data_IF_899190198878
#
_entry.id   IF_899190198878
#
_cell.length_a   1.000
_cell.length_b   1.000
_cell.length_c   1.000
_cell.angle_alpha   90.00
_cell.angle_beta   90.00
_cell.angle_gamma   90.00
#
_symmetry.space_group_name_H-M   'P 1'
#
loop_
_entity.id
_entity.type
_entity.pdbx_description
1 polymer ?
#
# COMPACT_ATOMS: atom_id res chain seq x y z
N UNK A 1 -15.61 8.88 13.44
CA UNK A 1 -14.61 7.78 13.09
C UNK A 1 -14.94 7.20 11.63
N UNK A 2 -14.60 7.26 10.90
CA UNK A 2 -14.97 6.28 9.40
C UNK A 2 -14.30 4.60 9.66
N UNK A 3 -14.97 3.84 9.07
CA UNK A 3 -14.19 2.25 9.23
C UNK A 3 -14.58 2.08 7.60
N UNK A 4 -13.38 1.59 6.80
CA UNK A 4 -13.81 0.98 5.71
C UNK A 4 -13.62 -0.39 6.03
N UNK A 5 -13.94 -1.42 4.90
CA UNK A 5 -13.75 -3.04 4.78
C UNK A 5 -13.65 -3.01 3.11
N UNK A 6 -12.58 -3.52 2.48
CA UNK A 6 -12.82 -4.05 1.40
C UNK A 6 -12.20 -5.56 1.29
N UNK A 7 -12.65 -6.24 0.12
CA UNK A 7 -11.84 -7.96 -0.31
C UNK A 7 -12.00 -7.90 -1.53
N UNK A 8 -11.20 -8.58 -2.28
CA UNK A 8 -10.69 -8.77 -3.42
C UNK A 8 -10.16 -9.70 -3.86
N UNK A 9 -10.67 -10.56 -4.53
CA UNK A 9 -10.31 -11.96 -4.92
C UNK A 9 -9.89 -11.95 -6.73
N UNK A 10 -8.68 -12.08 -7.01
CA UNK A 10 -8.14 -12.67 -8.36
C UNK A 10 -8.08 -13.94 -8.39
N UNK A 11 -8.71 -14.15 -9.76
CA UNK A 11 -8.70 -15.50 -10.00
C UNK A 11 -8.73 -15.48 -11.92
N UNK A 12 -7.27 -15.80 -12.20
CA UNK A 12 -6.75 -15.91 -13.86
C UNK A 12 -6.62 -17.50 -14.26
N UNK A 13 -7.42 -18.19 -14.99
CA UNK A 13 -7.41 -19.12 -15.50
C UNK A 13 -7.13 -18.99 -17.55
N UNK A 14 -5.99 -19.36 -17.44
CA UNK A 14 -5.08 -19.77 -19.11
C UNK A 14 -3.70 -20.01 -18.85
N UNK A 15 -2.76 -20.11 -19.92
CA UNK A 15 -1.27 -20.08 -19.75
C UNK A 15 -1.05 -19.57 -18.22
N UNK A 16 -1.01 -18.49 -17.82
CA UNK A 16 -0.59 -18.08 -16.57
C UNK A 16 -1.46 -18.64 -15.29
N UNK A 17 -1.48 -19.36 -14.48
CA UNK A 17 -2.45 -19.61 -13.08
C UNK A 17 -2.35 -18.58 -11.81
N UNK A 18 -2.33 -17.94 -12.02
CA UNK A 18 -2.84 -16.27 -11.20
C UNK A 18 -3.83 -16.18 -10.10
N UNK A 19 -3.55 -16.54 -8.85
CA UNK A 19 -4.63 -16.71 -7.71
C UNK A 19 -4.47 -15.95 -6.98
N UNK A 20 -5.21 -15.03 -6.41
CA UNK A 20 -5.08 -13.75 -5.50
C UNK A 20 -6.37 -13.96 -4.06
N UNK A 21 -5.94 -13.62 -2.74
CA UNK A 21 -7.00 -13.29 -1.96
C UNK A 21 -6.39 -12.02 -1.22
N UNK A 22 -7.52 -10.50 -1.23
CA UNK A 22 -6.58 -9.89 -0.41
C UNK A 22 -8.04 -8.96 0.39
N UNK A 23 -7.56 -8.46 1.58
CA UNK A 23 -8.46 -7.74 2.45
C UNK A 23 -7.60 -6.04 2.81
N UNK A 24 -8.57 -4.98 2.88
CA UNK A 24 -8.06 -4.21 3.41
C UNK A 24 -9.51 -3.62 4.78
N UNK A 25 -8.25 -3.40 5.49
CA UNK A 25 -9.43 -2.20 6.99
C UNK A 25 -8.63 -0.83 6.92
N UNK A 26 -9.57 -0.43 7.15
CA UNK A 26 -8.93 1.46 7.14
C UNK A 26 -9.84 2.00 8.28
N UNK A 27 -9.19 2.51 9.57
CA UNK A 27 -9.91 3.58 10.62
C UNK A 27 -9.22 4.68 10.25
N UNK A 28 -9.73 5.82 10.01
CA UNK A 28 -9.40 7.48 9.85
C UNK A 28 -10.77 8.47 10.90
N UNK A 29 -9.88 9.16 11.04
CA UNK A 29 -10.65 10.65 11.43
C UNK A 29 -11.55 10.79 10.61
N UNK A 30 -12.39 11.71 10.78
CA UNK A 30 -13.20 12.77 10.19
C UNK A 30 -12.66 13.24 9.09
N UNK A 31 -12.79 13.62 7.63
CA UNK A 31 -12.12 14.12 6.72
C UNK A 31 -11.00 14.01 7.11
N UNK A 32 -10.09 13.01 7.32
CA UNK A 32 -8.58 12.27 7.12
C UNK A 32 -7.93 13.28 8.34
N UNK A 33 -8.76 14.22 8.96
CA UNK A 33 -7.89 14.80 10.13
C UNK A 33 -7.68 14.58 11.23
N UNK A 34 -5.96 14.00 12.38
CA UNK A 34 -5.76 13.11 12.95
C UNK A 34 -5.24 11.39 12.55
N UNK A 35 -5.39 10.51 13.87
CA UNK A 35 -4.90 9.09 13.33
C UNK A 35 -5.80 8.27 12.11
N UNK A 36 -4.98 7.75 11.65
CA UNK A 36 -5.48 6.81 10.79
C UNK A 36 -4.46 5.38 10.68
N UNK A 37 -5.71 4.25 10.64
CA UNK A 37 -4.97 3.18 10.73
C UNK A 37 -5.39 2.20 9.48
N UNK A 38 -4.57 1.52 8.60
CA UNK A 38 -4.82 0.68 7.33
C UNK A 38 -3.90 -0.76 7.39
N UNK A 39 -4.71 -1.73 7.62
CA UNK A 39 -4.23 -2.87 7.68
C UNK A 39 -4.81 -3.67 6.29
N UNK A 40 -3.51 -3.83 5.98
CA UNK A 40 -4.16 -5.31 4.30
C UNK A 40 -3.55 -6.35 4.58
N UNK A 41 -4.04 -7.32 4.26
CA UNK A 41 -3.56 -8.72 3.92
C UNK A 41 -3.96 -9.42 2.77
N UNK A 42 -3.00 -10.00 2.01
CA UNK A 42 -2.71 -10.39 0.92
C UNK A 42 -1.98 -12.39 0.67
N UNK A 43 -2.76 -12.63 -0.07
CA UNK A 43 -2.19 -14.39 -0.35
C UNK A 43 -2.00 -14.99 -1.52
N UNK A 44 -1.20 -15.50 -1.96
CA UNK A 44 -0.79 -15.99 -3.76
C UNK A 44 -0.53 -14.68 -4.36
N UNK A 45 0.10 -14.92 -5.39
CA UNK A 45 0.52 -13.47 -6.69
C UNK A 45 -0.88 -12.47 -6.82
N UNK A 46 -1.06 -12.17 -5.26
CA UNK A 46 -1.70 -10.59 -5.26
C UNK A 46 -0.57 -9.54 -5.60
N UNK A 47 -0.61 -9.44 -6.92
CA UNK A 47 0.36 -7.72 -7.67
C UNK A 47 -0.08 -6.96 -6.44
N UNK A 48 1.05 -6.43 -6.02
CA UNK A 48 1.00 -5.20 -4.86
C UNK A 48 0.00 -4.41 -4.77
N UNK A 49 -0.80 -4.24 -3.71
CA UNK A 49 -2.36 -3.99 -3.90
C UNK A 49 -2.08 -2.42 -4.21
N UNK A 50 -1.20 -1.85 -3.99
CA UNK A 50 -1.21 -0.08 -4.17
C UNK A 50 -0.67 -0.03 -5.67
N UNK A 51 -0.36 -1.29 -6.83
CA UNK A 51 0.05 -1.25 -8.09
C UNK A 51 -0.88 -1.40 -9.16
N UNK A 52 -1.79 -2.21 -8.70
CA UNK A 52 -3.05 -2.52 -9.33
C UNK A 52 -4.43 -1.46 -9.29
N UNK A 53 -4.64 -1.19 -8.39
CA UNK A 53 -6.05 -0.28 -8.22
C UNK A 53 -5.33 1.02 -9.13
N UNK A 54 -4.31 1.37 -9.04
CA UNK A 54 -4.05 2.83 -9.56
C UNK A 54 -3.87 2.32 -11.37
N UNK A 55 -3.36 0.71 -12.02
CA UNK A 55 -2.91 0.75 -13.26
C UNK A 55 -4.51 0.18 -14.00
N UNK A 56 -5.60 0.21 -14.03
CA UNK A 56 -6.88 0.64 -14.79
C UNK A 56 -6.43 2.35 -14.53
N UNK A 57 -5.78 3.01 -15.51
CA UNK A 57 -5.30 3.08 -16.76
C UNK A 57 -3.92 3.35 -17.14
N UNK A 58 -3.51 1.94 -17.91
CA UNK A 58 -2.43 1.98 -19.29
C UNK A 58 -0.67 1.96 -18.24
N UNK A 59 -0.71 0.40 -18.10
CA UNK A 59 0.14 0.05 -18.03
C UNK A 59 1.98 -0.24 -17.90
N UNK A 60 2.63 -0.88 -18.07
CA UNK A 60 2.56 -2.49 -17.53
C UNK A 60 3.40 -2.69 -16.32
N UNK A 61 2.92 -3.72 -15.53
CA UNK A 61 3.03 -3.98 -14.45
C UNK A 61 4.46 -4.33 -14.17
N UNK A 62 4.96 -3.54 -13.20
CA UNK A 62 6.25 -3.58 -12.66
C UNK A 62 6.46 -5.03 -12.47
N UNK A 63 7.76 -5.84 -13.13
CA UNK A 63 7.98 -7.06 -12.81
C UNK A 63 8.64 -7.41 -11.58
N UNK A 64 8.38 -8.92 -10.89
CA UNK A 64 8.56 -9.04 -9.59
C UNK A 64 8.03 -10.28 -9.02
N UNK A 65 7.27 -11.11 -9.77
CA UNK A 65 6.82 -12.53 -9.33
C UNK A 65 7.59 -13.19 -9.21
N UNK A 66 8.09 -13.52 -8.61
CA UNK A 66 8.71 -14.74 -7.99
C UNK A 66 7.77 -15.26 -6.43
N UNK A 67 7.48 -16.96 -6.89
CA UNK A 67 6.73 -16.89 -6.23
C UNK A 67 6.46 -17.57 -4.59
N UNK A 68 5.31 -16.50 -3.97
CA UNK A 68 5.19 -17.22 -2.52
C UNK A 68 3.38 -17.31 -2.42
N UNK A 69 3.12 -18.60 -2.28
CA UNK A 69 1.50 -18.50 -2.04
C UNK A 69 1.42 -18.24 -0.71
N UNK A 70 2.62 -17.33 0.34
CA UNK A 70 2.41 -16.69 1.09
C UNK A 70 1.43 -15.88 1.75
N UNK A 71 1.24 -15.42 2.97
CA UNK A 71 -0.05 -14.87 3.84
C UNK A 71 1.37 -13.46 4.00
N UNK A 72 0.77 -12.21 2.86
CA UNK A 72 1.12 -10.63 3.54
C UNK A 72 0.43 -10.13 4.36
N UNK A 73 1.11 -9.47 5.21
CA UNK A 73 0.28 -8.77 6.18
C UNK A 73 1.02 -7.11 6.29
N UNK A 74 0.54 -6.47 5.64
CA UNK A 74 0.83 -5.02 6.07
C UNK A 74 0.27 -3.85 7.07
N UNK A 75 0.52 -3.76 7.79
CA UNK A 75 0.08 -2.52 8.75
C UNK A 75 0.54 -1.29 8.35
N UNK A 76 0.06 -0.08 8.16
CA UNK A 76 0.34 1.21 8.42
C UNK A 76 -0.28 2.12 9.03
N UNK A 77 -0.05 3.29 9.69
CA UNK A 77 -0.23 4.45 10.64
C UNK A 77 0.12 5.61 10.27
N UNK A 78 -0.47 6.48 10.25
CA UNK A 78 -0.54 7.80 9.66
C UNK A 78 -1.48 9.01 10.53
N UNK A 79 -0.98 9.80 10.93
CA UNK A 79 -1.91 11.26 11.71
C UNK A 79 -2.22 12.17 10.27
N UNK A 80 -3.27 12.73 10.03
CA UNK A 80 -3.41 13.73 9.47
C UNK A 80 -3.39 15.22 9.75
N UNK A 81 -2.89 15.86 8.74
CA UNK A 81 -2.56 17.09 9.20
C UNK A 81 -3.05 18.34 8.11
N UNK A 82 -3.92 19.53 9.08
CA UNK A 82 -4.38 20.87 7.91
C UNK A 82 -2.60 20.88 7.32
N UNK A 83 -3.09 21.06 5.82
CA UNK A 83 -1.81 21.84 5.34
C UNK A 83 -2.41 22.73 4.39
N UNK A 84 -1.16 23.14 3.63
CA UNK A 84 -1.92 24.58 2.17
C UNK A 84 -3.25 25.80 2.90
N UNK A 85 -2.92 25.86 3.90
CA UNK A 85 -4.23 27.03 4.93
C UNK A 85 -5.46 26.14 5.45
N UNK A 86 -4.92 24.72 4.98
CA UNK A 86 -6.79 23.56 5.52
C UNK A 86 -7.11 23.42 4.26
N UNK A 87 -6.95 23.75 2.86
CA UNK A 87 -6.95 23.25 1.45
C UNK A 87 -6.80 21.81 1.37
N UNK A 88 -5.79 21.41 2.29
CA UNK A 88 -5.18 19.95 2.20
C UNK A 88 -5.17 19.36 3.32
N UNK A 89 -5.05 17.88 3.49
CA UNK A 89 -4.54 17.18 4.35
C UNK A 89 -3.43 16.54 4.11
N UNK A 90 -2.24 16.49 5.03
CA UNK A 90 -0.90 16.08 4.83
C UNK A 90 -1.08 15.21 6.29
N UNK A 91 -0.73 13.85 5.34
CA UNK A 91 -0.90 12.22 6.45
C UNK A 91 0.77 11.73 6.27
N UNK A 92 1.61 12.21 7.24
CA UNK A 92 2.80 11.12 7.43
C UNK A 92 2.78 10.15 7.96
N UNK A 93 3.20 9.00 7.53
CA UNK A 93 2.92 7.63 7.95
C UNK A 93 4.43 6.64 8.35
N UNK A 94 4.11 5.46 8.88
CA UNK A 94 4.80 4.29 8.73
C UNK A 94 4.04 3.42 8.74
N UNK A 95 5.08 2.32 8.18
CA UNK A 95 4.51 0.86 7.98
C UNK A 95 5.58 0.07 8.26
N UNK A 96 4.76 -1.61 8.37
CA UNK A 96 5.83 -2.41 7.99
C UNK A 96 4.29 -3.56 7.24
N UNK A 97 5.21 -4.22 5.99
CA UNK A 97 4.76 -5.76 5.65
C UNK A 97 5.96 -6.57 5.74
N UNK A 98 5.05 -7.69 5.95
CA UNK A 98 5.35 -8.77 6.67
C UNK A 98 4.59 -9.78 5.17
N UNK A 99 6.01 -10.42 4.61
CA UNK A 99 5.23 -11.34 3.45
C UNK A 99 6.15 -12.92 3.71
N UNK A 100 5.63 -13.48 3.41
CA UNK A 100 6.48 -15.29 3.10
C UNK A 100 7.87 -15.25 3.52
N UNK A 101 8.08 -15.82 3.83
CA UNK A 101 9.69 -16.57 3.92
C UNK A 101 10.77 -15.56 4.75
N UNK A 102 9.99 -14.81 5.66
CA UNK A 102 10.57 -13.96 7.02
C UNK A 102 11.23 -12.38 6.01
N UNK A 103 10.80 -12.35 5.37
CA UNK A 103 10.86 -10.94 4.41
C UNK A 103 10.18 -9.93 5.01
N UNK A 104 10.78 -8.78 5.61
CA UNK A 104 10.42 -7.67 5.90
C UNK A 104 10.34 -6.57 5.52
N UNK A 105 9.20 -5.49 5.13
CA UNK A 105 9.45 -4.19 4.72
C UNK A 105 9.42 -3.24 5.65
N UNK A 106 9.75 -2.64 5.83
CA UNK A 106 9.30 -0.99 6.14
C UNK A 106 9.28 0.34 5.76
N UNK A 107 7.58 1.34 5.93
CA UNK A 107 7.77 1.72 4.82
C UNK A 107 7.42 3.39 5.64
N UNK A 108 8.16 4.12 5.13
CA UNK A 108 8.21 5.44 5.93
C UNK A 108 7.34 6.68 4.88
N UNK A 109 6.66 7.55 4.94
CA UNK A 109 6.06 8.41 4.01
C UNK A 109 5.39 9.53 4.49
N UNK A 110 4.74 10.20 3.19
CA UNK A 110 3.48 11.31 3.40
C UNK A 110 2.61 10.99 2.04
N UNK A 111 1.76 11.46 2.98
CA UNK A 111 0.60 11.56 1.39
C UNK A 111 -0.39 12.97 1.73
N UNK A 112 -0.01 13.56 0.78
CA UNK A 112 -0.65 14.89 0.67
C UNK A 112 -1.70 14.90 -0.31
N UNK A 113 -3.49 14.85 0.66
CA UNK A 113 -4.36 15.11 -0.33
C UNK A 113 -5.19 16.75 -0.22
N UNK A 114 -5.48 16.75 -1.53
CA UNK A 114 -6.99 18.10 -1.55
C UNK A 114 -8.22 17.44 -2.06
N UNK A 115 -8.69 18.25 -2.24
CA UNK A 115 -9.82 18.03 -3.21
C UNK A 115 -9.81 17.78 -4.67
N UNK A 116 -8.57 17.82 -5.24
CA UNK A 116 -8.85 17.22 -6.75
C UNK A 116 -7.31 16.39 -6.74
N UNK A 117 -6.57 16.38 -6.15
CA UNK A 117 -5.18 15.32 -6.10
C UNK A 117 -4.72 15.10 -4.88
N UNK A 118 -4.18 13.92 -5.25
CA UNK A 118 -3.44 13.10 -4.19
C UNK A 118 -2.24 12.86 -4.51
N UNK A 119 -1.15 13.37 -3.24
CA UNK A 119 0.66 12.67 -3.47
C UNK A 119 0.95 12.02 -2.87
N UNK A 120 1.54 11.17 -3.23
CA UNK A 120 2.55 10.24 -1.92
C UNK A 120 4.10 9.55 -2.42
N UNK A 121 4.50 9.65 -1.12
CA UNK A 121 6.15 9.87 -1.41
C UNK A 121 6.50 8.89 -0.16
N UNK A 122 6.61 7.74 -0.06
CA UNK A 122 7.41 6.57 0.25
C UNK A 122 8.72 5.78 -0.07
N UNK A 123 9.66 5.99 1.44
CA UNK A 123 10.64 5.55 1.35
C UNK A 123 10.56 3.86 2.00
N UNK A 124 11.17 2.67 0.95
CA UNK A 124 10.79 1.48 1.26
C UNK A 124 12.34 0.61 2.05
N UNK A 125 12.91 -0.04 3.20
CA UNK A 125 13.24 -0.89 3.50
C UNK A 125 12.75 -2.07 3.58
N UNK A 126 13.65 -3.07 2.33
CA UNK A 126 13.04 -4.68 2.65
C UNK A 126 14.70 -5.01 3.12
N UNK A 127 14.41 -5.89 4.11
CA UNK A 127 15.32 -6.41 5.34
C UNK A 127 14.86 -8.07 4.86
N UNK A 128 15.43 -8.50 4.24
CA UNK A 128 15.17 -10.35 3.67
C UNK A 128 16.12 -10.53 4.95
N UNK A 129 15.72 -11.80 4.78
CA UNK A 129 16.10 -13.09 6.58
C UNK A 129 17.59 -13.53 5.76
N UNK A 130 18.36 -13.83 6.81
CA UNK A 130 19.76 -14.35 6.27
C UNK A 130 20.81 -13.74 6.15
N UNK A 131 21.67 -12.82 6.67
CA UNK A 131 22.15 -11.72 6.32
C UNK A 131 22.69 -11.19 5.14
N UNK A 132 21.28 -11.15 4.76
CA UNK A 132 21.77 -10.72 2.97
C UNK A 132 21.38 -8.99 3.53
N UNK A 133 22.00 -8.16 2.68
CA UNK A 133 22.11 -6.82 2.57
C UNK A 133 20.58 -5.92 2.43
N UNK A 134 20.38 -5.58 3.78
CA UNK A 134 18.70 -4.42 2.95
C UNK A 134 18.93 -3.93 1.88
N UNK A 135 18.21 -3.82 1.17
CA UNK A 135 17.55 -2.51 0.12
C UNK A 135 17.03 -1.50 0.35
N UNK A 136 17.08 -0.73 -0.09
CA UNK A 136 15.88 0.63 -0.11
C UNK A 136 15.83 1.16 -0.98
N UNK A 137 14.53 1.65 -1.37
CA UNK A 137 13.89 1.92 -2.24
C UNK A 137 13.03 3.53 -1.76
N UNK A 138 12.41 4.10 -3.02
CA UNK A 138 11.88 5.64 -3.25
C UNK A 138 10.80 5.53 -4.51
N UNK A 139 9.52 6.00 -3.79
CA UNK A 139 8.86 5.92 -4.65
C UNK A 139 7.93 6.92 -4.32
N UNK A 140 7.52 7.71 -5.58
CA UNK A 140 6.70 8.94 -5.50
C UNK A 140 5.69 8.44 -6.28
N UNK A 141 4.27 8.86 -6.00
CA UNK A 141 3.18 9.01 -6.78
C UNK A 141 2.24 9.60 -6.55
N UNK A 142 1.42 10.19 -7.39
CA UNK A 142 0.33 10.89 -7.41
C UNK A 142 -1.00 10.29 -8.08
N UNK A 143 -2.29 11.07 -7.83
CA UNK A 143 -3.32 10.78 -8.55
C UNK A 143 -4.19 11.97 -8.98
N UNK A 144 -5.07 12.15 -9.67
CA UNK A 144 -6.16 13.35 -9.67
C UNK A 144 -7.45 12.70 -9.08
N UNK A 145 -8.34 13.42 -8.42
CA UNK A 145 -9.42 13.18 -7.76
C UNK A 145 -10.70 13.96 -8.49
N UNK A 146 -11.36 13.30 -9.35
CA UNK A 146 -12.36 13.93 -10.08
C UNK A 146 -14.03 13.12 -9.72
#
# INVERSE_FOLDING_TARGET
MSAQVAARTLIVDGVVREWGLGGQVRLAAPDGLGPSLELHTSRGAVTDGRAQWWDQGLGPAAQGLGPAAGLGITLDMGWGLRALEGTAVLTPFVGATLAGEGTRTLNLGGRLRTGEFQVELTGTINEADNNAASTYGLMLQGALLW
#
